data_IF_769108552319
#
_entry.id   IF_769108552319
#
_cell.length_a   1.000
_cell.length_b   1.000
_cell.length_c   1.000
_cell.angle_alpha   90.00
_cell.angle_beta   90.00
_cell.angle_gamma   90.00
#
_symmetry.space_group_name_H-M   'P 1'
#
loop_
_entity.id
_entity.type
_entity.pdbx_description
1 polymer ?
#
# COMPACT_ATOMS: atom_id res chain seq x y z
N UNK A 1 -8.40 -53.86 -10.52
CA UNK A 1 -7.17 -53.26 -10.01
C UNK A 1 -7.24 -51.57 -10.74
N UNK A 2 -7.24 -50.53 -10.62
CA UNK A 2 -7.61 -49.75 -11.35
C UNK A 2 -5.58 -49.18 -12.22
N UNK A 3 -5.58 -49.14 -13.34
CA UNK A 3 -4.48 -49.01 -13.78
C UNK A 3 -3.57 -47.57 -13.21
N UNK A 4 -2.24 -47.56 -12.26
CA UNK A 4 -1.95 -46.65 -11.76
C UNK A 4 -1.52 -45.48 -12.82
N UNK A 5 -1.81 -45.93 -14.41
CA UNK A 5 -0.97 -45.26 -15.62
C UNK A 5 -2.46 -43.97 -15.43
N UNK A 6 -3.82 -44.81 -15.56
CA UNK A 6 -4.60 -44.40 -15.83
C UNK A 6 -5.26 -42.97 -14.95
N UNK A 7 -4.60 -43.38 -13.53
CA UNK A 7 -4.88 -42.72 -12.37
C UNK A 7 -4.15 -41.31 -12.61
N UNK A 8 -2.83 -41.26 -12.79
CA UNK A 8 -2.00 -40.46 -12.82
C UNK A 8 -2.39 -39.46 -14.05
N UNK A 9 -2.22 -39.74 -15.65
CA UNK A 9 -3.18 -39.09 -16.59
C UNK A 9 -4.28 -38.42 -16.01
N UNK A 10 -5.06 -38.98 -15.12
CA UNK A 10 -6.54 -38.28 -14.99
C UNK A 10 -6.23 -36.99 -14.13
N UNK A 11 -5.16 -36.92 -12.99
CA UNK A 11 -4.76 -36.18 -12.28
C UNK A 11 -3.89 -35.08 -13.03
N UNK A 12 -3.31 -35.67 -13.66
CA UNK A 12 -2.45 -34.24 -14.71
C UNK A 12 -3.44 -33.55 -15.59
N UNK A 13 -4.26 -34.16 -16.01
CA UNK A 13 -5.58 -33.24 -16.70
C UNK A 13 -5.97 -32.48 -15.87
N UNK A 14 -6.07 -32.70 -14.69
CA UNK A 14 -7.28 -32.18 -13.29
C UNK A 14 -6.34 -30.54 -13.22
N UNK A 15 -4.64 -31.06 -13.04
CA UNK A 15 -4.20 -29.72 -12.67
C UNK A 15 -4.21 -28.80 -14.18
N UNK A 16 -3.97 -29.35 -15.24
CA UNK A 16 -3.76 -28.73 -16.66
C UNK A 16 -4.72 -28.08 -16.60
N UNK A 17 -6.64 -28.45 -16.61
CA UNK A 17 -7.41 -27.36 -16.41
C UNK A 17 -7.37 -26.53 -15.11
N UNK A 18 -6.81 -26.51 -14.08
CA UNK A 18 -6.93 -25.93 -12.94
C UNK A 18 -5.84 -24.62 -13.14
N UNK A 19 -4.16 -25.05 -13.53
CA UNK A 19 -3.58 -23.99 -14.59
C UNK A 19 -4.41 -23.00 -15.56
N UNK A 20 -5.44 -23.81 -16.59
CA UNK A 20 -6.05 -22.96 -17.66
C UNK A 20 -6.77 -22.27 -16.76
N UNK A 21 -7.36 -21.87 -15.86
CA UNK A 21 -8.73 -21.79 -15.08
C UNK A 21 -7.52 -20.10 -14.24
N UNK A 22 -6.82 -20.50 -13.82
CA UNK A 22 -5.72 -19.59 -13.13
C UNK A 22 -5.42 -18.57 -14.37
N UNK A 23 -4.70 -18.75 -15.20
CA UNK A 23 -4.14 -18.15 -16.31
C UNK A 23 -5.38 -17.17 -16.79
N UNK A 24 -6.40 -17.76 -17.42
CA UNK A 24 -7.81 -16.92 -17.82
C UNK A 24 -8.37 -15.91 -16.84
N UNK A 25 -8.07 -16.13 -15.08
CA UNK A 25 -8.32 -14.99 -14.22
C UNK A 25 -7.57 -14.18 -14.23
N UNK A 26 -6.08 -14.37 -14.21
CA UNK A 26 -4.80 -13.42 -14.72
C UNK A 26 -5.15 -12.66 -16.11
N UNK A 27 -5.38 -12.88 -16.76
CA UNK A 27 -5.56 -12.69 -18.25
C UNK A 27 -6.42 -11.32 -18.20
N UNK A 28 -8.43 -11.88 -17.35
CA UNK A 28 -9.39 -11.07 -17.11
C UNK A 28 -8.77 -9.89 -16.24
N UNK A 29 -7.86 -10.10 -15.17
CA UNK A 29 -7.48 -9.42 -13.94
C UNK A 29 -6.67 -8.17 -14.87
N UNK A 30 -5.55 -8.86 -16.04
CA UNK A 30 -4.64 -7.73 -16.49
C UNK A 30 -5.73 -6.76 -17.34
N UNK A 31 -6.78 -7.43 -18.03
CA UNK A 31 -7.37 -6.56 -18.60
C UNK A 31 -8.45 -5.15 -18.04
N UNK A 32 -8.62 -5.67 -16.94
CA UNK A 32 -9.32 -4.85 -15.95
C UNK A 32 -8.14 -3.63 -15.40
N UNK A 33 -7.00 -4.29 -15.35
CA UNK A 33 -6.23 -3.17 -14.65
C UNK A 33 -5.91 -2.26 -15.46
N UNK A 34 -5.31 -2.77 -17.05
CA UNK A 34 -5.30 -1.66 -18.15
C UNK A 34 -6.30 -0.93 -18.53
N UNK A 35 -7.53 -1.71 -18.52
CA UNK A 35 -8.89 -0.45 -19.18
C UNK A 35 -8.77 0.52 -17.61
N UNK A 36 -8.34 0.47 -16.38
CA UNK A 36 -8.36 1.12 -15.33
C UNK A 36 -7.24 1.97 -15.29
N UNK A 37 -6.27 1.91 -16.07
CA UNK A 37 -5.15 2.88 -16.37
C UNK A 37 -5.05 3.35 -17.31
N UNK A 38 -5.50 3.15 -18.59
CA UNK A 38 -6.18 3.99 -19.40
C UNK A 38 -7.31 4.74 -18.67
N UNK A 39 -8.58 4.66 -18.34
CA UNK A 39 -9.04 5.89 -17.80
C UNK A 39 -8.81 6.84 -16.93
N UNK A 40 -7.62 6.36 -16.00
CA UNK A 40 -6.53 7.16 -15.15
C UNK A 40 -5.60 8.32 -15.96
N UNK A 41 -5.28 7.72 -17.51
CA UNK A 41 -4.90 8.25 -18.35
C UNK A 41 -4.74 10.11 -18.56
N UNK A 42 -6.04 10.06 -18.77
CA UNK A 42 -6.81 11.94 -18.77
C UNK A 42 -6.69 12.27 -17.10
N UNK A 43 -6.77 11.58 -16.58
CA UNK A 43 -6.49 12.39 -14.74
C UNK A 43 -5.28 12.61 -14.40
N UNK A 44 -5.21 13.96 -13.72
CA UNK A 44 -4.28 14.42 -13.31
C UNK A 44 -3.11 13.72 -11.96
N UNK A 45 -2.21 13.16 -12.96
CA UNK A 45 -1.29 12.15 -12.46
C UNK A 45 -0.72 12.92 -10.89
N UNK A 46 -0.96 12.31 -9.89
CA UNK A 46 -0.48 12.61 -8.84
C UNK A 46 1.24 13.09 -8.75
N UNK A 47 1.86 13.98 -7.76
CA UNK A 47 3.39 14.24 -7.99
C UNK A 47 4.38 12.92 -7.51
N UNK A 48 3.55 11.94 -6.41
CA UNK A 48 4.50 10.61 -6.71
C UNK A 48 4.13 9.32 -8.07
N UNK A 49 3.10 10.35 -8.94
CA UNK A 49 2.92 9.25 -10.05
C UNK A 49 3.45 9.57 -11.64
N UNK A 50 3.64 11.01 -11.13
CA UNK A 50 4.15 11.71 -12.58
C UNK A 50 6.07 11.28 -12.43
N UNK A 51 6.11 11.32 -14.09
CA UNK A 51 7.43 10.96 -13.95
C UNK A 51 8.40 12.21 -13.55
N UNK A 52 9.83 11.85 -12.89
CA UNK A 52 10.54 12.84 -12.22
C UNK A 52 10.89 13.86 -13.52
N UNK A 53 11.23 13.64 -14.47
CA UNK A 53 10.84 14.89 -16.17
C UNK A 53 9.86 15.35 -15.48
N UNK A 54 8.81 15.03 -15.32
CA UNK A 54 7.33 15.91 -15.41
C UNK A 54 7.42 16.88 -14.14
N UNK A 55 7.76 16.60 -13.22
CA UNK A 55 7.76 17.26 -12.25
C UNK A 55 8.55 18.27 -11.81
N UNK A 56 7.81 19.61 -11.98
CA UNK A 56 8.47 20.95 -11.98
C UNK A 56 9.09 21.18 -10.21
N UNK A 57 10.08 21.41 -10.75
CA UNK A 57 11.02 21.76 -9.49
C UNK A 57 10.70 22.92 -7.93
N UNK A 58 10.50 23.69 -8.81
CA UNK A 58 9.55 24.66 -8.28
C UNK A 58 7.96 24.42 -7.80
N UNK A 59 7.12 24.05 -8.17
CA UNK A 59 6.11 23.49 -7.18
C UNK A 59 6.39 22.60 -5.90
N UNK A 60 8.00 21.56 -6.32
CA UNK A 60 8.45 20.63 -5.25
C UNK A 60 8.72 21.40 -4.24
N UNK A 61 9.77 22.26 -4.64
CA UNK A 61 10.46 23.28 -3.69
C UNK A 61 9.10 24.03 -2.44
N UNK A 62 8.53 24.46 -3.36
CA UNK A 62 7.03 24.70 -2.64
C UNK A 62 6.55 23.72 -1.83
N UNK A 63 6.27 22.97 -2.50
CA UNK A 63 5.19 21.97 -1.47
C UNK A 63 6.17 21.61 -0.31
N UNK A 64 7.54 21.99 -0.44
CA UNK A 64 8.28 21.09 0.31
C UNK A 64 8.49 21.78 1.38
N UNK A 65 8.87 23.35 1.32
CA UNK A 65 8.60 24.61 2.26
C UNK A 65 7.43 24.88 2.92
N UNK A 66 6.37 24.22 2.40
CA UNK A 66 5.06 24.28 3.21
C UNK A 66 5.07 23.32 4.13
N UNK A 67 5.95 21.69 3.82
CA UNK A 67 5.73 21.00 4.52
C UNK A 67 6.50 21.05 6.03
N UNK A 68 7.58 22.04 5.90
CA UNK A 68 8.80 22.12 6.38
C UNK A 68 8.17 22.88 7.57
N UNK A 69 7.49 24.24 7.02
CA UNK A 69 6.13 24.75 8.24
C UNK A 69 5.40 24.79 9.07
N UNK A 70 4.38 23.61 8.53
CA UNK A 70 3.52 22.37 8.84
C UNK A 70 4.10 21.73 9.91
N UNK A 71 5.78 21.41 9.66
CA UNK A 71 6.07 20.35 10.85
C UNK A 71 6.17 20.95 11.53
N UNK A 72 7.33 22.38 11.34
CA UNK A 72 7.92 23.58 12.28
C UNK A 72 6.45 23.64 13.51
N UNK A 73 5.70 24.43 12.83
CA UNK A 73 3.86 24.75 13.17
C UNK A 73 3.54 23.84 14.90
N UNK A 74 3.77 22.12 13.81
CA UNK A 74 3.04 20.71 14.68
C UNK A 74 4.11 20.90 16.13
N UNK A 75 5.56 21.07 15.71
CA UNK A 75 6.06 20.99 17.13
C UNK A 75 6.14 21.79 17.63
N UNK A 76 5.86 22.96 17.52
CA UNK A 76 5.61 24.23 18.32
C UNK A 76 4.47 24.28 19.36
N UNK A 77 3.61 23.63 18.63
CA UNK A 77 2.22 23.65 19.45
C UNK A 77 2.69 22.23 20.43
N UNK A 78 2.81 21.08 20.50
CA UNK A 78 3.48 19.69 20.68
C UNK A 78 4.36 20.78 22.12
N UNK A 79 5.36 21.24 21.63
CA UNK A 79 6.33 21.65 23.08
C UNK A 79 5.19 22.70 23.88
N UNK A 80 4.47 23.77 23.26
CA UNK A 80 3.23 24.78 24.06
C UNK A 80 2.73 23.96 25.20
N UNK A 81 2.09 23.13 24.57
CA UNK A 81 1.13 22.07 25.27
C UNK A 81 1.78 21.40 26.42
N UNK A 82 3.11 20.83 26.08
CA UNK A 82 3.99 20.28 27.30
C UNK A 82 4.26 21.01 28.01
N UNK A 83 4.52 22.69 27.53
CA UNK A 83 4.93 23.58 28.68
C UNK A 83 3.99 24.34 29.38
N UNK A 84 2.61 24.26 29.19
CA UNK A 84 1.57 25.08 29.47
C UNK A 84 1.03 24.44 31.20
N UNK A 85 1.94 23.09 31.43
CA UNK A 85 1.17 22.56 32.57
C UNK A 85 -0.45 21.77 32.77
N UNK A 86 -1.31 22.21 31.63
CA UNK A 86 -2.49 21.64 31.62
C UNK A 86 -2.50 19.93 30.93
N UNK A 87 -2.28 19.25 32.21
CA UNK A 87 -2.19 17.38 32.50
C UNK A 87 -3.06 17.12 31.76
N UNK A 88 -3.65 17.54 30.29
CA UNK A 88 -4.94 16.69 29.55
C UNK A 88 -4.06 15.47 29.10
N UNK A 89 -4.70 14.94 29.75
CA UNK A 89 -4.73 13.33 29.54
C UNK A 89 -4.02 12.80 28.10
N UNK A 90 -2.33 12.73 28.26
CA UNK A 90 -1.62 12.31 27.57
C UNK A 90 -1.65 10.64 27.35
N UNK A 91 -2.49 10.18 26.64
CA UNK A 91 -1.88 8.98 25.49
C UNK A 91 -0.70 9.64 24.58
N UNK A 92 0.21 9.10 25.22
CA UNK A 92 1.53 9.01 25.22
C UNK A 92 1.94 8.77 23.64
N UNK A 93 2.84 9.30 22.67
CA UNK A 93 3.36 9.24 21.35
C UNK A 93 3.91 7.45 21.01
N UNK A 94 4.16 7.04 21.89
CA UNK A 94 4.23 5.67 21.80
C UNK A 94 3.13 4.74 21.76
N UNK A 95 2.03 5.05 22.03
CA UNK A 95 0.76 4.07 21.69
C UNK A 95 0.10 4.20 19.84
N UNK A 96 0.28 5.52 19.53
CA UNK A 96 0.03 6.23 18.26
C UNK A 96 1.40 4.93 17.32
N UNK A 97 1.96 4.79 17.96
CA UNK A 97 3.48 4.16 17.16
C UNK A 97 2.93 2.79 17.31
N UNK A 98 2.63 2.44 18.21
CA UNK A 98 2.14 0.51 18.57
C UNK A 98 1.23 0.59 17.86
N UNK A 99 0.09 1.47 17.75
CA UNK A 99 -1.02 1.00 17.05
C UNK A 99 -0.66 0.78 15.29
N UNK A 100 0.44 1.58 14.80
CA UNK A 100 0.79 0.91 13.69
C UNK A 100 1.96 -0.16 13.67
N UNK A 101 1.97 -0.80 14.85
CA UNK A 101 3.05 -2.21 14.83
C UNK A 101 2.03 -3.38 14.09
N UNK A 102 2.18 -4.04 13.27
CA UNK A 102 1.35 -5.41 13.34
C UNK A 102 1.47 -6.06 14.41
N UNK A 103 0.41 -6.41 15.43
CA UNK A 103 0.79 -7.64 16.43
C UNK A 103 1.23 -8.43 15.83
N UNK A 104 2.48 -9.35 15.57
CA UNK A 104 2.52 -10.82 15.19
C UNK A 104 2.45 -11.59 16.15
N UNK A 105 1.30 -11.67 16.80
CA UNK A 105 1.12 -13.28 17.13
C UNK A 105 1.85 -14.53 16.50
N UNK A 106 3.40 -14.87 16.82
CA UNK A 106 3.69 -15.94 16.81
C UNK A 106 3.84 -16.39 18.11
N UNK A 107 2.58 -17.56 17.90
CA UNK A 107 2.65 -18.42 19.00
C UNK A 107 3.68 -19.67 18.61
N UNK A 108 4.88 -19.74 19.41
CA UNK A 108 6.12 -21.29 19.12
C UNK A 108 5.19 -22.07 19.32
N UNK A 109 5.64 -22.79 18.59
CA UNK A 109 5.54 -24.63 18.45
C UNK A 109 5.86 -24.95 19.85
#
# INVERSE_FOLDING_TARGET
>A
MKDTKTTRVAELRQQLKEVERRVRQEEERSKELQKREEARRDQPKGWWEANVQELDEKELNELHAKFAELHTSLLNNLKERNSSGEAGSSTSAEQLIQSFSPKTNVKGF
#
